data_IF_344451892702
#
_entry.id   IF_344451892702
#
_cell.length_a   1.000
_cell.length_b   1.000
_cell.length_c   1.000
_cell.angle_alpha   90.00
_cell.angle_beta   90.00
_cell.angle_gamma   90.00
#
_symmetry.space_group_name_H-M   'P 1'
#
loop_
_entity.id
_entity.type
_entity.pdbx_description
1 polymer ?
#
# COMPACT_ATOMS: atom_id res chain seq x y z
N UNK A 1 7.24 -9.24 -13.86
CA UNK A 1 7.62 -9.35 -12.44
C UNK A 1 9.30 -9.42 -12.12
N UNK A 2 9.35 -8.78 -10.95
CA UNK A 2 10.87 -8.36 -10.81
C UNK A 2 11.70 -10.03 -10.35
N UNK A 3 12.97 -10.77 -10.28
CA UNK A 3 13.26 -11.38 -10.24
C UNK A 3 14.62 -11.47 -9.32
N UNK A 4 14.82 -12.15 -8.37
CA UNK A 4 16.50 -12.10 -8.05
C UNK A 4 16.91 -13.66 -7.67
N UNK A 5 18.32 -13.42 -7.90
CA UNK A 5 18.88 -14.79 -7.38
C UNK A 5 19.01 -14.54 -6.18
N UNK A 6 18.67 -16.47 -5.51
CA UNK A 6 18.62 -17.06 -4.41
C UNK A 6 19.77 -17.88 -4.41
N UNK A 7 20.70 -18.11 -3.59
CA UNK A 7 21.43 -19.69 -3.54
C UNK A 7 20.96 -19.71 -1.59
N UNK A 8 20.92 -21.14 -2.11
CA UNK A 8 20.51 -21.87 -0.63
C UNK A 8 21.55 -23.00 0.14
N UNK A 9 21.06 -23.26 1.15
CA UNK A 9 22.50 -23.91 2.03
C UNK A 9 23.04 -25.20 1.39
N UNK A 10 22.30 -25.63 0.03
CA UNK A 10 23.10 -26.74 -0.15
C UNK A 10 23.98 -25.95 -1.78
N UNK A 11 24.26 -25.04 -1.78
CA UNK A 11 24.66 -24.03 -3.07
C UNK A 11 24.43 -24.25 -4.22
N UNK A 12 22.96 -24.33 -3.97
CA UNK A 12 21.95 -24.90 -5.27
C UNK A 12 21.37 -22.87 -5.39
N UNK A 13 21.41 -22.52 -6.69
CA UNK A 13 20.84 -21.04 -7.29
C UNK A 13 19.84 -21.19 -8.10
N UNK A 14 18.63 -20.24 -7.24
CA UNK A 14 17.49 -19.96 -8.04
C UNK A 14 16.63 -18.63 -8.31
N UNK A 15 16.40 -18.55 -9.36
CA UNK A 15 15.64 -16.94 -10.03
C UNK A 15 14.48 -17.14 -9.08
N UNK A 16 14.21 -16.13 -7.99
CA UNK A 16 12.83 -16.40 -7.15
C UNK A 16 12.62 -14.54 -7.39
N UNK A 17 11.22 -14.82 -7.80
CA UNK A 17 9.86 -13.47 -8.04
C UNK A 17 10.32 -12.73 -6.13
N UNK A 18 9.83 -11.78 -6.47
CA UNK A 18 10.18 -10.50 -5.29
C UNK A 18 9.19 -11.06 -4.02
N UNK A 19 8.46 -11.43 -4.40
CA UNK A 19 7.12 -11.61 -3.00
C UNK A 19 7.42 -13.31 -2.57
N UNK A 20 8.27 -13.76 -3.10
CA UNK A 20 8.68 -15.61 -2.63
C UNK A 20 10.05 -15.10 -1.68
N UNK A 21 10.33 -15.59 -0.49
CA UNK A 21 11.15 -15.43 0.50
C UNK A 21 11.89 -17.03 0.71
N UNK A 22 12.97 -17.25 0.56
CA UNK A 22 14.05 -18.53 1.08
C UNK A 22 13.86 -18.85 2.98
N UNK A 23 13.23 -19.60 3.40
CA UNK A 23 13.31 -19.85 4.61
C UNK A 23 14.35 -21.31 4.75
N UNK A 24 15.82 -20.78 5.38
CA UNK A 24 16.75 -21.52 5.80
C UNK A 24 16.68 -21.87 7.25
N UNK A 25 16.07 -22.70 7.70
CA UNK A 25 16.49 -22.74 8.99
C UNK A 25 16.70 -24.01 9.45
N UNK A 26 17.68 -24.89 10.46
CA UNK A 26 17.70 -25.90 11.17
C UNK A 26 16.26 -26.64 11.04
N UNK A 27 15.15 -26.31 11.13
CA UNK A 27 14.23 -27.49 11.48
C UNK A 27 13.07 -26.78 10.44
N UNK A 28 12.79 -25.72 9.26
CA UNK A 28 12.43 -25.33 8.03
C UNK A 28 12.86 -25.35 7.05
N UNK A 29 13.00 -25.51 6.14
CA UNK A 29 13.56 -26.01 4.67
C UNK A 29 12.38 -25.29 3.61
N UNK A 30 12.20 -24.45 2.78
CA UNK A 30 10.98 -23.90 2.32
C UNK A 30 11.18 -22.40 1.67
N UNK A 31 10.15 -22.55 0.89
CA UNK A 31 9.97 -20.96 0.42
C UNK A 31 8.36 -20.55 1.05
N UNK A 32 8.63 -19.05 1.45
CA UNK A 32 7.45 -18.48 1.98
C UNK A 32 6.89 -17.41 0.64
N UNK A 33 5.94 -17.51 0.42
CA UNK A 33 4.99 -16.69 -0.54
C UNK A 33 4.36 -15.42 0.49
N UNK A 34 4.83 -14.51 0.00
CA UNK A 34 4.20 -12.70 0.72
C UNK A 34 3.41 -11.88 0.34
N UNK A 35 2.98 -12.55 -0.81
CA UNK A 35 1.52 -11.76 -1.43
C UNK A 35 0.27 -11.83 -0.48
N UNK A 36 0.11 -11.38 -0.12
CA UNK A 36 -1.26 -11.50 0.84
C UNK A 36 -1.29 -11.91 2.52
N UNK A 37 -1.93 -13.28 2.79
CA UNK A 37 -1.69 -14.16 4.03
C UNK A 37 -0.24 -15.35 3.48
N UNK A 38 0.46 -14.72 4.51
CA UNK A 38 1.94 -16.00 4.09
C UNK A 38 1.54 -17.30 4.04
N UNK A 39 2.24 -17.97 2.99
CA UNK A 39 2.15 -19.59 2.84
C UNK A 39 2.92 -19.79 2.65
N UNK A 40 3.87 -21.39 3.22
CA UNK A 40 4.71 -22.22 3.12
C UNK A 40 4.63 -23.41 2.10
N UNK A 41 5.70 -23.35 1.26
CA UNK A 41 6.16 -24.39 0.82
C UNK A 41 7.52 -25.20 1.26
N UNK A 42 7.36 -26.65 1.91
CA UNK A 42 8.30 -26.89 2.23
C UNK A 42 9.17 -27.68 1.03
N UNK A 43 10.32 -28.05 1.24
CA UNK A 43 11.39 -28.47 0.42
C UNK A 43 11.03 -30.30 0.30
N UNK A 44 10.42 -30.53 1.43
CA UNK A 44 10.41 -32.08 1.37
C UNK A 44 11.69 -32.69 1.39
N UNK A 45 13.01 -32.30 1.87
CA UNK A 45 14.12 -32.87 1.42
C UNK A 45 15.38 -32.40 2.34
N UNK A 46 15.95 -33.03 2.70
CA UNK A 46 17.36 -32.60 3.76
C UNK A 46 18.56 -32.18 2.50
N UNK A 47 18.60 -32.46 1.71
CA UNK A 47 19.68 -32.25 0.76
C UNK A 47 19.25 -30.85 0.06
N UNK A 48 18.29 -30.39 0.20
CA UNK A 48 17.17 -29.10 -0.88
C UNK A 48 17.09 -29.34 -2.33
N UNK A 49 17.41 -30.93 -2.70
CA UNK A 49 16.81 -31.20 -4.08
C UNK A 49 15.67 -30.64 -4.43
N UNK A 50 14.10 -30.95 -3.31
CA UNK A 50 13.09 -30.64 -3.40
C UNK A 50 13.06 -29.09 -3.43
N UNK A 51 13.98 -28.28 -2.63
CA UNK A 51 13.44 -26.94 -3.21
C UNK A 51 13.28 -26.24 -4.30
N UNK A 52 13.46 -26.88 -5.50
CA UNK A 52 13.17 -26.79 -7.25
C UNK A 52 11.76 -27.00 -7.29
N UNK A 53 11.06 -27.84 -6.97
CA UNK A 53 9.72 -28.25 -7.17
C UNK A 53 8.82 -27.51 -6.09
N UNK A 54 9.02 -27.13 -4.90
CA UNK A 54 8.62 -26.48 -3.75
C UNK A 54 8.63 -24.82 -4.31
N UNK A 55 9.70 -24.36 -4.96
CA UNK A 55 9.77 -23.27 -5.58
C UNK A 55 8.18 -22.88 -6.77
N UNK A 56 8.49 -24.12 -7.77
CA UNK A 56 7.37 -23.69 -8.75
C UNK A 56 5.54 -24.04 -8.67
N UNK A 57 5.79 -24.77 -7.19
CA UNK A 57 4.29 -24.89 -6.32
C UNK A 57 4.33 -22.99 -5.84
N UNK A 58 5.22 -22.56 -5.30
CA UNK A 58 5.14 -20.85 -4.97
C UNK A 58 4.86 -20.07 -5.96
N UNK A 59 5.15 -20.31 -7.05
CA UNK A 59 5.40 -19.41 -8.00
C UNK A 59 4.04 -19.59 -8.96
N UNK A 60 3.20 -20.49 -9.29
CA UNK A 60 1.79 -20.84 -9.45
C UNK A 60 1.29 -20.27 -8.43
N UNK A 61 1.14 -20.91 -7.11
CA UNK A 61 0.63 -20.32 -6.26
C UNK A 61 0.68 -18.33 -6.18
N UNK A 62 2.00 -17.98 -6.38
CA UNK A 62 1.58 -16.56 -6.87
C UNK A 62 1.48 -15.51 -8.15
N UNK A 63 1.15 -16.38 -9.32
CA UNK A 63 0.34 -16.42 -10.04
C UNK A 63 -1.27 -15.91 -9.93
N UNK A 64 -1.59 -17.44 -9.36
CA UNK A 64 -2.94 -17.50 -8.73
C UNK A 64 -3.62 -15.95 -8.02
N UNK A 65 -2.51 -15.67 -7.20
CA UNK A 65 -2.68 -14.87 -5.76
C UNK A 65 -2.78 -13.36 -6.90
N UNK A 66 -1.61 -12.91 -7.83
CA UNK A 66 -1.75 -11.82 -8.39
C UNK A 66 -3.16 -11.31 -9.12
N UNK A 67 -3.67 -12.69 -9.28
CA UNK A 67 -4.90 -12.66 -10.78
C UNK A 67 -6.25 -12.21 -9.66
N UNK A 68 -6.41 -12.74 -8.49
CA UNK A 68 -7.39 -12.94 -7.62
C UNK A 68 -7.60 -11.46 -6.27
N UNK A 69 -5.90 -11.38 -6.19
CA UNK A 69 -5.82 -10.57 -4.80
C UNK A 69 -5.47 -9.10 -5.37
N UNK A 70 -6.15 -8.00 -4.78
CA UNK A 70 -5.41 -6.15 -4.94
C UNK A 70 -3.84 -6.83 -4.79
N UNK A 71 -3.76 -5.61 -5.22
CA UNK A 71 -2.21 -5.37 -5.15
C UNK A 71 -1.58 -5.08 -3.48
N UNK A 72 -0.42 -5.28 -3.28
CA UNK A 72 -0.04 -4.74 -1.90
C UNK A 72 -0.07 -3.41 -1.75
N UNK A 73 -0.71 -2.54 -1.03
CA UNK A 73 -0.14 -1.16 -1.23
C UNK A 73 0.81 -0.83 0.31
N UNK A 74 1.28 0.55 -0.34
CA UNK A 74 2.45 1.26 1.04
C UNK A 74 1.82 1.99 1.60
N UNK A 75 0.44 2.52 0.90
CA UNK A 75 -0.44 3.43 1.51
C UNK A 75 -0.67 3.27 3.39
N UNK A 76 -0.67 3.91 4.06
CA UNK A 76 -1.04 4.30 5.58
C UNK A 76 -2.44 3.95 5.66
N UNK A 77 -2.46 3.10 6.55
CA UNK A 77 -4.09 2.81 6.82
C UNK A 77 -4.43 3.02 8.09
N UNK A 78 -3.18 3.49 9.02
CA UNK A 78 -3.14 4.02 10.38
C UNK A 78 -2.89 5.51 10.42
N UNK A 79 -3.64 6.68 11.44
CA UNK A 79 -3.01 7.61 11.86
C UNK A 79 -1.26 7.76 12.66
N UNK A 80 -0.35 8.50 12.31
CA UNK A 80 1.11 8.20 12.53
C UNK A 80 0.78 8.49 14.41
N UNK A 81 1.44 7.82 15.19
CA UNK A 81 1.35 8.01 17.30
C UNK A 81 1.45 9.46 16.80
N UNK A 82 2.36 10.29 16.41
CA UNK A 82 2.80 11.81 16.33
C UNK A 82 1.68 12.29 15.70
N UNK A 83 0.30 11.97 15.84
CA UNK A 83 -0.63 13.21 15.19
C UNK A 83 -1.06 13.58 16.62
N UNK A 84 -1.30 14.62 16.21
CA UNK A 84 -1.90 15.28 17.64
C UNK A 84 -3.15 15.35 17.02
N UNK A 85 -4.07 14.67 16.13
CA UNK A 85 -5.52 15.14 16.24
C UNK A 85 -6.09 13.64 15.45
N UNK A 86 -7.37 13.73 15.71
CA UNK A 86 -8.27 12.92 15.32
C UNK A 86 -8.61 13.10 13.94
N UNK A 87 -7.86 13.31 12.94
CA UNK A 87 -8.32 13.31 11.53
C UNK A 87 -7.95 12.24 10.93
N UNK A 88 -8.18 11.79 9.60
CA UNK A 88 -7.87 10.23 9.01
C UNK A 88 -6.70 10.37 8.50
N UNK A 89 -6.26 9.65 8.30
CA UNK A 89 -4.87 9.25 7.24
C UNK A 89 -4.84 10.49 6.21
N UNK A 90 -3.97 10.66 5.90
CA UNK A 90 -3.97 11.72 4.85
C UNK A 90 -5.04 13.03 4.80
N UNK A 91 -5.42 13.45 5.80
CA UNK A 91 -6.19 14.48 6.01
C UNK A 91 -5.60 15.69 7.04
N UNK A 92 -5.36 16.59 6.83
CA UNK A 92 -4.65 17.59 7.90
C UNK A 92 -5.95 19.00 8.03
N UNK A 93 -5.60 19.60 9.16
CA UNK A 93 -6.19 20.77 9.44
C UNK A 93 -7.07 20.83 10.66
N UNK A 94 -7.81 21.71 10.86
CA UNK A 94 -8.16 22.72 10.04
C UNK A 94 -7.46 23.73 9.93
N UNK A 95 -6.51 23.50 8.30
CA UNK A 95 -5.75 25.09 8.16
C UNK A 95 -6.21 26.41 8.23
N UNK A 96 -5.59 27.06 8.81
CA UNK A 96 -5.95 28.65 8.44
C UNK A 96 -5.57 29.41 7.61
N UNK A 97 -5.90 30.24 6.91
CA UNK A 97 -5.24 30.99 6.00
C UNK A 97 -5.62 32.29 5.62
N UNK A 98 -5.16 33.45 6.10
CA UNK A 98 -5.77 34.71 5.90
C UNK A 98 -4.74 34.99 4.02
N UNK A 99 -5.36 35.25 3.24
CA UNK A 99 -4.88 35.50 1.81
C UNK A 99 -4.32 37.08 1.85
N UNK A 100 -3.34 37.49 1.40
CA UNK A 100 -3.05 38.95 0.90
C UNK A 100 -4.67 39.88 0.51
N UNK A 101 -4.72 41.12 1.28
CA UNK A 101 -5.87 41.61 0.85
C UNK A 101 -6.96 41.75 1.50
N UNK A 102 -7.23 40.23 2.38
CA UNK A 102 -8.77 39.54 3.13
C UNK A 102 -8.22 40.10 4.23
N UNK A 103 -9.37 40.57 4.76
CA UNK A 103 -9.40 40.75 6.24
C UNK A 103 -9.71 39.82 7.21
N UNK A 104 -10.30 38.48 6.62
CA UNK A 104 -10.92 37.09 7.35
C UNK A 104 -9.96 36.13 7.08
N UNK A 105 -9.72 34.99 8.17
CA UNK A 105 -8.94 34.38 7.95
C UNK A 105 -9.71 32.59 6.85
N UNK A 106 -9.45 32.21 6.26
CA UNK A 106 -10.44 30.96 5.62
C UNK A 106 -9.84 29.62 6.06
N UNK A 107 -10.59 29.36 6.60
CA UNK A 107 -10.87 27.48 6.88
C UNK A 107 -10.82 26.24 5.86
N UNK A 108 -9.75 24.88 6.02
CA UNK A 108 -9.85 24.21 5.03
C UNK A 108 -9.01 23.24 5.23
N UNK A 109 -9.79 21.64 5.28
CA UNK A 109 -8.84 20.69 5.32
C UNK A 109 -7.89 20.49 4.10
N UNK A 110 -6.51 19.63 4.52
CA UNK A 110 -5.92 19.81 3.29
C UNK A 110 -6.02 17.91 3.08
N UNK A 111 -6.36 17.91 1.85
CA UNK A 111 -6.31 16.17 1.25
C UNK A 111 -5.11 15.69 0.67
N UNK A 112 -4.24 14.75 1.03
CA UNK A 112 -3.43 14.27 0.47
C UNK A 112 -3.61 12.65 -0.74
N UNK A 113 -3.64 12.98 -1.74
CA UNK A 113 -4.08 12.35 -3.03
C UNK A 113 -2.55 11.37 -3.58
N UNK A 114 -2.74 9.90 -2.87
CA UNK A 114 -1.88 9.07 -3.29
C UNK A 114 -1.96 8.97 -5.00
N UNK A 115 -0.75 9.06 -5.85
CA UNK A 115 -0.95 8.64 -7.32
C UNK A 115 0.07 7.80 -7.41
N UNK A 116 -0.42 6.45 -8.54
CA UNK A 116 0.51 5.70 -8.95
C UNK A 116 1.37 5.97 -9.46
N UNK A 117 2.95 5.50 -9.46
CA UNK A 117 4.34 5.74 -10.30
C UNK A 117 4.39 7.44 -10.58
N UNK A 118 3.82 8.54 -9.80
CA UNK A 118 3.77 9.73 -9.65
C UNK A 118 4.21 10.36 -8.28
N UNK A 119 4.44 11.71 -7.86
CA UNK A 119 4.56 11.98 -6.54
C UNK A 119 3.10 12.35 -5.86
N UNK A 120 2.49 12.32 -4.40
CA UNK A 120 1.25 12.55 -3.66
C UNK A 120 1.19 13.83 -4.02
N UNK A 121 -0.44 14.63 -3.80
CA UNK A 121 -0.69 15.68 -4.36
C UNK A 121 -1.68 15.97 -3.26
N UNK A 122 -1.51 17.02 -2.92
CA UNK A 122 -2.33 17.59 -2.28
C UNK A 122 -4.14 18.87 -2.66
N UNK A 123 -4.90 18.68 -2.44
CA UNK A 123 -6.16 19.52 -2.54
C UNK A 123 -6.30 20.10 -1.05
N UNK A 124 -6.95 21.01 -1.24
CA UNK A 124 -8.32 21.95 -0.21
C UNK A 124 -9.48 21.67 -0.21
N UNK A 125 -9.93 21.38 0.23
CA UNK A 125 -11.35 21.07 0.79
C UNK A 125 -11.85 22.42 2.22
N UNK A 126 -12.67 23.27 1.19
CA UNK A 126 -13.18 24.57 2.21
C UNK A 126 -13.96 24.09 3.19
N UNK A 127 -14.00 25.10 4.38
CA UNK A 127 -15.19 24.69 5.61
C UNK A 127 -15.65 25.94 5.58
N UNK A 128 -14.93 27.08 5.84
CA UNK A 128 -15.64 28.17 6.13
C UNK A 128 -14.17 29.44 6.16
N UNK A 129 -15.26 30.90 6.71
CA UNK A 129 -14.25 31.85 7.11
C UNK A 129 -14.49 31.63 8.48
N UNK A 130 -13.81 32.52 9.68
CA UNK A 130 -14.25 32.93 10.59
C UNK A 130 -15.12 33.38 11.17
N UNK A 131 -15.95 33.74 10.28
CA UNK A 131 -17.13 34.46 10.48
C UNK A 131 -18.38 33.25 10.10
N UNK A 132 -18.00 32.15 9.28
CA UNK A 132 -19.30 31.41 8.78
C UNK A 132 -18.65 29.78 8.94
N UNK A 133 -17.59 29.35 10.25
CA UNK A 133 -17.36 28.27 10.55
C UNK A 133 -18.43 28.07 11.35
N UNK A 134 -19.23 26.62 11.01
CA UNK A 134 -20.37 26.45 12.13
C UNK A 134 -19.89 24.85 12.23
N UNK A 135 -20.23 23.89 13.05
CA UNK A 135 -19.95 22.63 13.58
C UNK A 135 -20.41 21.78 12.15
N UNK A 136 -21.62 22.39 11.76
CA UNK A 136 -22.51 21.39 10.49
C UNK A 136 -21.27 21.85 9.33
N UNK A 137 -20.83 22.95 9.05
CA UNK A 137 -19.99 22.92 7.93
C UNK A 137 -18.44 22.19 8.27
N UNK A 138 -17.46 22.47 9.10
CA UNK A 138 -16.58 21.60 9.64
C UNK A 138 -17.57 20.00 9.72
N UNK A 139 -18.10 19.22 9.70
CA UNK A 139 -18.96 17.94 9.69
C UNK A 139 -18.67 17.48 7.99
N UNK A 140 -19.91 18.32 7.50
CA UNK A 140 -19.50 18.45 5.95
C UNK A 140 -18.34 18.19 5.05
N UNK A 141 -17.01 19.43 5.26
CA UNK A 141 -16.08 19.73 5.28
C UNK A 141 -15.29 18.40 5.27
N UNK A 142 -15.35 17.78 6.55
CA UNK A 142 -14.58 16.36 7.02
C UNK A 142 -15.26 15.38 5.91
N UNK A 143 -16.48 15.11 5.87
CA UNK A 143 -17.40 14.06 5.25
C UNK A 143 -16.58 14.14 3.48
N UNK A 144 -16.66 15.23 3.18
CA UNK A 144 -16.44 15.63 1.91
C UNK A 144 -14.63 15.37 1.38
N UNK A 145 -14.03 15.62 2.53
CA UNK A 145 -12.33 15.57 2.27
C UNK A 145 -12.12 13.66 2.58
N UNK A 146 -12.87 13.23 3.40
CA UNK A 146 -12.83 11.83 3.61
C UNK A 146 -13.46 10.55 2.44
N UNK A 147 -14.48 11.47 1.68
CA UNK A 147 -14.60 10.93 0.47
C UNK A 147 -14.09 11.20 -0.63
N UNK A 148 -13.00 12.48 -0.78
CA UNK A 148 -11.86 12.66 -1.87
C UNK A 148 -11.25 11.70 -1.44
N UNK A 149 -10.22 11.38 -0.01
CA UNK A 149 -9.15 10.77 -0.21
C UNK A 149 -9.42 8.92 -0.21
N UNK A 150 -10.49 8.66 0.35
CA UNK A 150 -10.77 7.30 -0.13
C UNK A 150 -11.39 6.75 -1.77
N UNK A 151 -12.08 7.56 -2.59
CA UNK A 151 -12.02 7.50 -4.22
C UNK A 151 -10.74 7.42 -4.60
N UNK A 152 -9.47 8.68 -4.06
CA UNK A 152 -7.75 8.37 -4.50
C UNK A 152 -7.18 6.83 -4.32
N UNK A 153 -7.36 6.85 -2.85
CA UNK A 153 -7.40 5.51 -2.34
C UNK A 153 -7.14 4.17 -3.04
N UNK A 154 -8.76 4.11 -3.86
CA UNK A 154 -9.35 3.10 -4.65
C UNK A 154 -8.65 3.25 -6.08
N UNK A 155 -8.52 4.57 -6.48
CA UNK A 155 -7.78 4.47 -7.68
C UNK A 155 -6.39 4.20 -8.00
N UNK A 156 -5.90 4.73 -6.79
CA UNK A 156 -4.36 4.12 -6.66
C UNK A 156 -4.20 2.82 -6.50
N UNK A 157 -4.74 2.12 -5.84
CA UNK A 157 -5.07 0.43 -5.55
C UNK A 157 -5.48 -0.26 -6.96
N UNK A 158 -6.65 0.37 -7.64
CA UNK A 158 -6.89 -0.26 -8.61
C UNK A 158 -5.74 0.03 -9.97
N UNK A 159 -5.28 1.25 -10.22
CA UNK A 159 -3.94 1.40 -10.45
C UNK A 159 -2.38 0.08 -10.60
N UNK A 160 -2.47 0.05 -9.38
CA UNK A 160 -1.13 -0.77 -8.98
C UNK A 160 -1.70 -2.40 -9.04
N UNK A 161 -2.58 -2.37 -9.29
CA UNK A 161 -3.48 -4.07 -9.20
C UNK A 161 -3.17 -4.11 -10.57
N UNK A 162 -3.54 -3.05 -11.45
CA UNK A 162 -3.66 -3.64 -12.95
C UNK A 162 -2.03 -3.75 -13.56
N UNK A 163 -1.17 -3.02 -12.73
CA UNK A 163 0.15 -2.60 -13.32
C UNK A 163 1.01 -4.34 -12.96
N UNK A 164 0.25 -4.33 -11.66
CA UNK A 164 1.39 -5.83 -11.48
C UNK A 164 0.56 -6.98 -11.92
N UNK A 165 -0.71 -6.92 -12.22
CA UNK A 165 -1.27 -8.18 -12.84
C UNK A 165 -0.72 -7.78 -14.77
N UNK A 166 -0.53 -7.00 -15.52
CA UNK A 166 0.39 -6.29 -16.73
C UNK A 166 1.86 -7.15 -16.15
N UNK A 167 2.26 -6.91 -15.66
CA UNK A 167 3.96 -7.38 -15.38
C UNK A 167 3.92 -8.46 -14.74
N UNK A 168 2.78 -9.31 -14.46
CA UNK A 168 2.85 -10.89 -14.10
C UNK A 168 2.20 -11.82 -15.39
N UNK A 169 2.12 -11.01 -16.61
CA UNK A 169 1.34 -11.87 -18.14
C UNK A 169 2.88 -12.11 -18.61
N UNK A 170 3.19 -13.46 -18.82
CA UNK A 170 3.97 -13.78 -19.83
C UNK A 170 4.12 -13.11 -21.03
#
# INVERSE_FOLDING_TARGET
MKYREVEIFSGHRFQVPEHIQRLDSKRNRGWQLRYGKWLSFSDGTADGSGAGAALALAIEELHSRIDRLPAPTGLRQEPNASKSNDLPVGISGPISRTRKGRRVAEYNFGVTIPRFGDKPTNVNVYIGTENTITDERYEEALAKAVDIRKKAERAYQSATTKAQRAANRP
#
